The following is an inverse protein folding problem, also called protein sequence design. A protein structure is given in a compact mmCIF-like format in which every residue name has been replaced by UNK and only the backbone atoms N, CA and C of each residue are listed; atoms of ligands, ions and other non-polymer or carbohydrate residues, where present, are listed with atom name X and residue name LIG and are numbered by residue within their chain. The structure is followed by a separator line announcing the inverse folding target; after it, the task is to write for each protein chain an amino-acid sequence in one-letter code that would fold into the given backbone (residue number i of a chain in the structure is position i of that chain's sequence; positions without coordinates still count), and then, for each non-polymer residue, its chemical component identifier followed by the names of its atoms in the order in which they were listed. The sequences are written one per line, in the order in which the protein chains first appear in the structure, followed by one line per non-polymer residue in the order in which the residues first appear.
data_IF_205804325722
#
_entry.id   IF_205804325722
#
_cell.length_a   1.000
_cell.length_b   1.000
_cell.length_c   1.000
_cell.angle_alpha   90.00
_cell.angle_beta   90.00
_cell.angle_gamma   90.00
#
_symmetry.space_group_name_H-M   'P 1'
#
loop_
_entity.id
_entity.type
_entity.pdbx_description
1 polymer ?
#
# COMPACT_ATOMS: atom_id res chain seq x y z
N UNK A 1 -33.84 20.11 35.61
CA UNK A 1 -32.54 18.89 35.41
C UNK A 1 -33.36 17.82 34.86
N UNK A 2 -34.32 17.25 36.14
CA UNK A 2 -34.82 15.33 36.00
C UNK A 2 -35.67 15.65 34.63
N UNK A 3 -36.45 16.45 34.63
CA UNK A 3 -37.52 16.58 33.36
C UNK A 3 -37.22 16.79 32.34
N UNK A 4 -36.15 17.16 31.94
CA UNK A 4 -35.23 17.84 30.64
C UNK A 4 -34.63 16.37 30.45
N UNK A 5 -33.80 15.44 31.80
CA UNK A 5 -33.26 13.96 31.57
C UNK A 5 -33.97 13.00 31.07
N UNK A 6 -35.31 13.22 31.59
CA UNK A 6 -36.46 12.22 30.98
C UNK A 6 -36.80 12.32 29.95
N UNK A 7 -37.27 13.50 29.15
CA UNK A 7 -37.32 14.22 27.89
C UNK A 7 -36.09 13.72 26.83
N UNK A 8 -35.06 13.90 27.51
CA UNK A 8 -34.16 13.70 26.55
C UNK A 8 -34.24 12.16 26.19
N UNK A 9 -33.62 10.97 27.17
CA UNK A 9 -33.70 10.12 27.09
C UNK A 9 -35.00 9.19 26.49
N UNK A 10 -35.76 9.44 26.55
CA UNK A 10 -37.18 9.52 26.06
C UNK A 10 -37.07 9.45 24.34
N UNK A 11 -36.74 10.81 24.30
CA UNK A 11 -36.50 11.02 22.71
C UNK A 11 -35.52 10.48 22.11
N UNK A 12 -34.51 10.32 22.90
CA UNK A 12 -32.93 9.84 22.07
C UNK A 12 -34.12 8.10 21.95
N UNK A 13 -34.33 7.81 22.71
CA UNK A 13 -34.92 6.78 22.48
C UNK A 13 -35.96 6.44 20.83
N UNK A 14 -36.98 7.17 21.27
CA UNK A 14 -37.99 7.21 20.14
C UNK A 14 -37.27 7.28 18.52
N UNK A 15 -35.70 7.89 18.38
CA UNK A 15 -35.05 8.20 17.43
C UNK A 15 -34.50 6.69 17.08
N UNK A 16 -34.11 5.48 18.04
CA UNK A 16 -33.27 4.57 17.67
C UNK A 16 -34.56 3.42 17.81
N UNK A 17 -35.14 3.27 18.35
CA UNK A 17 -36.39 2.20 18.51
C UNK A 17 -37.76 3.01 18.26
N UNK A 18 -38.23 3.34 17.12
CA UNK A 18 -39.48 4.36 16.72
C UNK A 18 -40.82 3.57 17.78
N UNK A 19 -41.31 4.71 17.93
CA UNK A 19 -42.76 4.76 18.55
C UNK A 19 -44.17 4.94 17.77
N UNK A 20 -44.93 4.23 18.69
CA UNK A 20 -46.69 4.24 17.91
C UNK A 20 -46.68 5.85 17.59
N UNK A 21 -47.79 6.29 16.94
CA UNK A 21 -48.56 7.01 16.52
C UNK A 21 -48.98 7.85 18.06
N UNK A 22 -49.94 7.05 18.76
CA UNK A 22 -50.01 7.62 19.44
C UNK A 22 -49.31 7.74 21.02
N UNK A 23 -48.38 7.55 20.78
CA UNK A 23 -47.25 7.28 21.98
C UNK A 23 -46.88 8.79 21.28
N UNK A 24 -46.31 9.29 20.62
CA UNK A 24 -45.66 10.55 20.12
C UNK A 24 -46.49 12.06 19.86
N UNK A 25 -47.72 11.22 19.92
CA UNK A 25 -48.69 12.48 20.77
C UNK A 25 -48.69 12.98 21.85
N UNK A 26 -48.65 11.66 22.78
CA UNK A 26 -49.13 12.30 24.11
C UNK A 26 -47.25 11.98 24.55
N UNK A 27 -46.38 12.50 24.19
CA UNK A 27 -44.98 12.48 24.20
C UNK A 27 -44.33 14.01 24.10
N UNK A 28 -44.83 14.88 25.48
CA UNK A 28 -44.03 16.34 25.24
C UNK A 28 -43.65 16.39 26.38
N UNK A 29 -42.44 17.35 25.96
CA UNK A 29 -41.95 18.81 27.54
C UNK A 29 -42.51 18.93 28.28
N UNK A 30 -42.25 18.75 29.97
CA UNK A 30 -43.43 18.96 30.15
C UNK A 30 -44.48 18.09 31.13
N UNK A 31 -44.45 16.60 30.36
CA UNK A 31 -46.39 16.20 30.14
C UNK A 31 -46.61 15.18 31.48
N UNK A 32 -45.27 16.05 32.93
CA UNK A 32 -46.22 15.39 34.18
C UNK A 32 -46.12 16.62 34.86
N UNK A 33 -45.78 17.59 34.72
CA UNK A 33 -46.06 18.83 35.56
C UNK A 33 -47.96 19.18 35.97
N UNK A 34 -48.76 18.57 35.19
CA UNK A 34 -50.17 18.64 35.69
C UNK A 34 -50.53 16.30 35.46
N UNK A 35 -51.72 16.30 35.90
CA UNK A 35 -52.05 15.07 36.29
C UNK A 35 -52.25 14.53 34.39
N UNK A 36 -51.73 13.62 33.98
CA UNK A 36 -51.52 13.03 32.55
C UNK A 36 -51.47 11.22 32.55
N UNK A 37 -52.47 11.36 32.90
CA UNK A 37 -52.81 9.52 33.03
C UNK A 37 -52.55 8.92 31.73
N UNK A 38 -53.21 9.15 30.64
CA UNK A 38 -52.91 8.98 29.12
C UNK A 38 -51.31 8.84 28.51
N UNK A 39 -50.48 10.11 29.36
CA UNK A 39 -49.47 10.12 28.84
C UNK A 39 -48.66 9.05 29.62
N UNK A 40 -48.70 8.64 30.89
CA UNK A 40 -48.60 7.35 31.89
C UNK A 40 -48.50 6.65 31.14
N UNK A 41 -49.72 5.91 30.72
CA UNK A 41 -50.23 4.71 29.58
C UNK A 41 -49.26 4.58 28.73
N UNK A 42 -49.52 5.87 27.49
CA UNK A 42 -48.40 5.29 26.40
C UNK A 42 -46.42 5.12 26.42
N UNK A 43 -46.37 6.15 27.11
CA UNK A 43 -45.08 6.44 27.46
C UNK A 43 -44.39 4.99 28.22
N UNK A 44 -44.90 4.77 29.54
CA UNK A 44 -44.53 3.25 30.30
C UNK A 44 -44.54 2.13 29.50
N UNK A 45 -46.08 1.83 28.90
CA UNK A 45 -45.93 0.95 27.60
C UNK A 45 -44.64 0.91 26.65
N UNK A 46 -44.53 1.95 26.05
CA UNK A 46 -43.43 1.96 25.12
C UNK A 46 -42.03 1.81 26.05
N UNK A 47 -41.52 2.28 27.02
CA UNK A 47 -40.88 2.39 27.83
C UNK A 47 -40.21 1.17 27.82
N UNK A 48 -41.24 0.07 28.97
CA UNK A 48 -41.51 -1.02 29.19
C UNK A 48 -41.43 -2.22 27.93
N UNK A 49 -41.96 -1.77 26.96
CA UNK A 49 -41.15 -2.46 25.63
C UNK A 49 -40.03 -3.07 24.99
N UNK A 50 -39.02 -1.48 25.43
CA UNK A 50 -38.23 -1.28 24.89
C UNK A 50 -37.46 -1.85 25.52
N UNK A 51 -36.97 -2.08 26.71
CA UNK A 51 -36.41 -2.76 28.44
C UNK A 51 -36.74 -4.40 27.90
N UNK A 52 -38.01 -5.10 27.74
CA UNK A 52 -38.28 -6.14 27.38
C UNK A 52 -40.05 -6.50 26.87
N UNK A 53 -39.97 -6.18 25.48
CA UNK A 53 -41.81 -6.82 25.43
C UNK A 53 -41.83 -7.97 25.84
N UNK A 54 -41.37 -8.97 25.24
CA UNK A 54 -41.57 -10.81 25.69
C UNK A 54 -42.01 -10.61 27.16
N UNK A 55 -41.25 -10.05 28.18
CA UNK A 55 -41.67 -10.03 29.06
C UNK A 55 -43.05 -9.54 29.45
N UNK A 56 -43.12 -8.03 29.35
CA UNK A 56 -43.82 -7.29 29.37
C UNK A 56 -45.82 -7.67 28.90
N UNK A 57 -45.51 -8.07 27.64
CA UNK A 57 -46.92 -8.54 27.24
C UNK A 57 -47.31 -9.97 27.78
N UNK A 58 -46.38 -10.60 28.88
CA UNK A 58 -46.38 -11.90 29.51
C UNK A 58 -47.87 -11.04 31.17
N UNK A 59 -47.42 -10.01 31.99
CA UNK A 59 -47.40 -9.37 32.81
C UNK A 59 -48.22 -8.56 33.16
N UNK A 60 -48.23 -7.79 31.43
CA UNK A 60 -49.33 -6.65 31.48
C UNK A 60 -50.23 -6.59 30.47
N UNK A 61 -51.45 -6.17 30.20
CA UNK A 61 -52.52 -6.41 29.38
C UNK A 61 -52.52 -5.37 28.65
N UNK A 62 -52.27 -5.75 27.10
CA UNK A 62 -52.31 -4.19 26.05
C UNK A 62 -53.04 -4.94 25.08
N UNK A 63 -53.53 -3.82 24.10
CA UNK A 63 -54.18 -2.72 24.06
C UNK A 63 -55.12 -2.52 25.37
N UNK A 64 -55.24 -1.64 25.71
CA UNK A 64 -56.46 -0.82 26.50
C UNK A 64 -57.65 -0.60 25.93
N UNK A 65 -59.06 -1.29 26.41
CA UNK A 65 -60.13 -1.33 25.72
C UNK A 65 -60.92 -0.20 26.27
N UNK A 66 -61.18 -0.43 27.62
CA UNK A 66 -61.97 0.33 28.57
C UNK A 66 -61.30 1.01 29.71
N UNK A 67 -62.24 1.41 30.28
CA UNK A 67 -61.89 1.57 31.72
C UNK A 67 -61.46 0.73 32.74
N UNK A 68 -62.04 -0.15 32.76
CA UNK A 68 -61.74 -1.62 33.31
C UNK A 68 -60.11 -2.33 32.86
N UNK A 69 -60.05 -2.08 32.01
CA UNK A 69 -58.82 -2.73 31.53
C UNK A 69 -57.75 -1.64 31.84
N UNK A 70 -57.98 -0.27 31.56
CA UNK A 70 -57.12 0.77 32.14
C UNK A 70 -56.88 0.57 34.32
N UNK A 71 -57.85 0.31 34.91
CA UNK A 71 -57.74 -0.27 35.79
C UNK A 71 -56.67 -1.61 36.19
N UNK A 72 -57.33 -2.06 35.49
CA UNK A 72 -55.95 -3.29 35.31
C UNK A 72 -54.74 -3.32 35.09
N UNK A 73 -54.26 -2.42 34.15
CA UNK A 73 -53.59 -2.01 33.53
C UNK A 73 -52.54 -1.65 34.25
N UNK A 74 -53.10 -0.62 35.06
CA UNK A 74 -52.12 0.37 36.57
C UNK A 74 -52.00 -0.66 37.48
N UNK A 75 -52.43 -1.95 37.44
CA UNK A 75 -52.26 -3.07 38.75
C UNK A 75 -51.13 -3.79 38.73
N UNK A 76 -51.02 -4.18 37.48
CA UNK A 76 -50.16 -4.87 36.75
C UNK A 76 -48.96 -4.48 36.49
N UNK A 77 -48.98 -3.19 35.99
CA UNK A 77 -47.67 -1.80 36.14
C UNK A 77 -47.21 -2.03 37.51
N UNK A 78 -47.60 -1.42 38.56
CA UNK A 78 -47.52 -1.67 39.90
C UNK A 78 -46.59 -2.95 40.22
N UNK A 79 -46.91 -3.97 39.86
CA UNK A 79 -46.51 -5.33 39.84
C UNK A 79 -44.86 -5.49 39.54
N UNK A 80 -44.76 -4.84 37.85
CA UNK A 80 -44.45 -4.92 36.98
C UNK A 80 -42.80 -3.83 37.50
N UNK A 81 -43.38 -2.98 38.33
CA UNK A 81 -42.13 -1.80 39.00
C UNK A 81 -41.60 -2.40 40.14
N UNK A 82 -42.29 -2.90 40.96
CA UNK A 82 -41.51 -3.92 41.99
C UNK A 82 -40.78 -4.54 41.49
N UNK A 83 -41.07 -5.56 40.60
CA UNK A 83 -40.16 -6.88 39.95
C UNK A 83 -38.89 -5.59 39.70
N UNK A 84 -39.20 -4.45 38.35
CA UNK A 84 -38.17 -4.01 38.51
C UNK A 84 -37.00 -3.32 39.34
N UNK A 85 -37.91 -3.10 40.33
CA UNK A 85 -36.87 -2.39 41.39
C UNK A 85 -36.00 -3.19 42.57
N UNK A 86 -36.19 -4.35 42.12
CA UNK A 86 -35.50 -5.79 42.94
C UNK A 86 -34.54 -5.85 41.93
N UNK A 87 -34.80 -6.32 40.40
CA UNK A 87 -33.65 -6.64 40.12
C UNK A 87 -32.75 -5.53 39.39
N UNK A 88 -32.68 -4.24 39.48
CA UNK A 88 -31.67 -2.78 39.74
C UNK A 88 -31.98 -2.02 41.03
N UNK A 89 -31.49 -2.68 42.08
CA UNK A 89 -31.11 -2.03 43.19
C UNK A 89 -30.17 -0.78 43.20
N UNK A 90 -29.49 -0.39 42.04
CA UNK A 90 -28.85 0.74 41.14
C UNK A 90 -29.16 2.14 40.34
N UNK A 91 -30.73 2.04 40.69
CA UNK A 91 -31.24 2.88 40.32
C UNK A 91 -32.05 3.78 41.37
N UNK A 92 -31.85 2.82 42.57
CA UNK A 92 -32.77 3.68 43.34
C UNK A 92 -34.33 3.58 43.27
N UNK A 93 -34.82 3.09 42.32
CA UNK A 93 -36.44 2.77 42.31
C UNK A 93 -37.45 3.45 43.36
N UNK A 94 -38.11 4.66 43.15
CA UNK A 94 -39.18 4.67 44.21
C UNK A 94 -40.14 4.22 44.51
N UNK A 95 -40.52 3.67 45.79
CA UNK A 95 -41.98 2.99 45.93
C UNK A 95 -43.10 3.88 45.25
N UNK A 96 -44.05 2.80 44.52
CA UNK A 96 -45.25 2.85 43.68
C UNK A 96 -46.39 1.95 44.72
N UNK A 97 -47.41 3.43 44.76
CA UNK A 97 -48.27 3.40 45.61
C UNK A 97 -49.41 3.66 44.61
N UNK A 98 -50.59 3.04 44.93
CA UNK A 98 -51.47 2.60 43.38
C UNK A 98 -52.19 4.32 43.78
N UNK A 99 -51.99 5.51 44.68
CA UNK A 99 -52.47 6.84 44.11
C UNK A 99 -51.72 7.26 43.47
N UNK A 100 -50.83 7.39 43.39
CA UNK A 100 -49.46 7.69 42.36
C UNK A 100 -49.82 7.74 40.90
N UNK A 101 -50.09 6.35 40.31
CA UNK A 101 -50.71 5.87 39.20
C UNK A 101 -52.49 6.21 38.64
N UNK A 102 -53.12 6.70 39.75
CA UNK A 102 -54.50 6.96 40.00
C UNK A 102 -54.99 8.51 39.13
N UNK A 103 -54.27 9.65 39.47
CA UNK A 103 -53.38 10.59 39.14
C UNK A 103 -52.51 10.87 39.01
N UNK A 104 -51.48 10.28 37.36
CA UNK A 104 -49.95 10.45 37.12
C UNK A 104 -49.28 11.66 36.82
N UNK A 105 -49.26 12.27 37.91
CA UNK A 105 -48.76 13.93 37.66
C UNK A 105 -47.69 13.77 38.94
N UNK A 106 -47.25 15.22 38.45
CA UNK A 106 -46.02 15.66 39.87
C UNK A 106 -44.83 14.73 40.03
N UNK A 107 -43.89 15.44 40.99
CA UNK A 107 -42.38 14.97 40.66
C UNK A 107 -42.27 13.80 41.15
N UNK A 108 -43.25 12.80 41.58
CA UNK A 108 -42.87 11.24 41.99
C UNK A 108 -43.14 9.91 41.04
N UNK A 109 -44.09 10.84 40.00
CA UNK A 109 -44.16 10.50 38.44
C UNK A 109 -43.45 10.72 38.10
N UNK A 110 -42.41 11.82 37.86
CA UNK A 110 -42.19 12.38 36.99
C UNK A 110 -40.42 11.24 37.42
N UNK A 111 -40.02 11.09 38.51
CA UNK A 111 -39.34 10.63 38.97
C UNK A 111 -39.13 9.20 38.79
N UNK A 112 -40.35 8.65 38.91
CA UNK A 112 -40.70 7.01 38.24
C UNK A 112 -39.92 6.63 37.25
N UNK A 113 -41.12 7.55 36.53
CA UNK A 113 -40.91 7.30 34.94
C UNK A 113 -39.32 8.06 34.19
N UNK A 114 -39.04 8.90 35.10
CA UNK A 114 -36.98 9.08 34.14
C UNK A 114 -36.41 8.06 35.07
N UNK A 115 -36.95 6.99 36.06
CA UNK A 115 -36.34 5.58 36.15
C UNK A 115 -36.44 4.65 35.50
N UNK A 116 -37.41 4.52 34.87
CA UNK A 116 -38.02 3.79 34.19
C UNK A 116 -37.64 3.79 32.51
N UNK A 117 -37.25 5.51 31.86
CA UNK A 117 -36.34 5.77 31.13
C UNK A 117 -34.78 5.17 30.96
N UNK A 118 -34.24 5.22 32.52
CA UNK A 118 -32.91 4.90 32.59
C UNK A 118 -32.40 3.17 32.60
N UNK A 119 -33.50 2.28 33.00
CA UNK A 119 -33.45 1.49 33.14
C UNK A 119 -33.83 0.84 31.33
N UNK A 120 -35.06 1.45 30.73
CA UNK A 120 -35.06 1.27 29.32
C UNK A 120 -33.99 1.53 28.68
N UNK A 121 -33.27 2.42 28.39
CA UNK A 121 -31.82 2.93 27.70
C UNK A 121 -30.54 1.79 28.48
N UNK A 122 -30.62 1.40 29.78
CA UNK A 122 -29.54 0.48 29.55
C UNK A 122 -29.22 -0.60 28.89
N UNK A 123 -31.06 -1.35 29.46
CA UNK A 123 -31.32 -2.31 28.32
C UNK A 123 -31.11 -2.65 26.59
N UNK A 124 -31.54 -1.44 26.27
CA UNK A 124 -31.28 -1.18 25.00
C UNK A 124 -30.04 -1.19 24.55
N UNK A 125 -29.13 -0.13 25.55
CA UNK A 125 -27.79 -0.21 24.86
C UNK A 125 -26.51 -1.41 25.21
N UNK A 126 -27.12 -2.44 26.24
CA UNK A 126 -26.56 -3.23 26.56
C UNK A 126 -26.25 -4.20 25.49
N UNK A 127 -28.24 -4.65 25.02
CA UNK A 127 -28.32 -5.28 23.93
C UNK A 127 -28.27 -4.69 22.39
N UNK A 128 -27.64 -3.84 22.16
CA UNK A 128 -27.45 -3.22 20.70
C UNK A 128 -25.96 -3.51 20.96
N UNK A 129 -25.30 -3.28 21.58
CA UNK A 129 -23.32 -2.76 22.00
C UNK A 129 -22.87 -4.45 22.29
N UNK A 130 -23.93 -5.02 22.94
CA UNK A 130 -23.45 -6.76 23.25
C UNK A 130 -22.16 -6.17 24.87
N UNK A 131 -22.56 -5.21 25.33
CA UNK A 131 -21.68 -4.56 26.63
C UNK A 131 -22.46 -4.60 27.75
N UNK A 132 -22.00 -5.14 29.03
CA UNK A 132 -22.58 -5.52 30.06
C UNK A 132 -22.36 -4.17 30.86
N UNK A 133 -23.57 -3.26 30.88
CA UNK A 133 -23.41 -2.12 32.11
C UNK A 133 -23.27 -2.05 33.28
N UNK A 134 -22.37 -1.78 34.04
CA UNK A 134 -22.21 -1.96 35.32
C UNK A 134 -23.27 -1.28 36.03
N UNK A 135 -23.81 -0.22 35.44
CA UNK A 135 -24.12 1.23 35.80
C UNK A 135 -25.51 1.57 35.42
N UNK A 136 -27.06 2.00 35.15
CA UNK A 136 -27.67 3.06 34.59
C UNK A 136 -27.01 3.77 34.22
N UNK A 137 -27.41 5.28 32.87
CA UNK A 137 -26.82 5.88 32.37
C UNK A 137 -26.87 7.16 33.59
N UNK A 138 -26.25 7.73 34.27
CA UNK A 138 -26.60 8.78 35.31
C UNK A 138 -26.55 10.33 34.82
N UNK A 139 -27.02 11.24 35.05
CA UNK A 139 -26.92 12.76 34.71
C UNK A 139 -26.07 13.25 35.32
N UNK A 140 -24.90 13.09 34.52
CA UNK A 140 -22.99 13.63 34.84
C UNK A 140 -23.31 15.10 33.92
N UNK A 141 -21.77 15.54 34.21
CA UNK A 141 -21.21 16.69 33.87
C UNK A 141 -20.66 16.30 32.19
N UNK A 142 -21.78 16.16 31.02
CA UNK A 142 -21.04 15.59 29.64
C UNK A 142 -20.06 16.42 29.31
N UNK A 143 -19.25 17.88 30.00
CA UNK A 143 -18.03 18.35 29.78
C UNK A 143 -16.77 17.58 29.62
N UNK A 144 -16.46 16.57 30.54
CA UNK A 144 -15.56 15.90 30.38
C UNK A 144 -15.31 14.09 29.75
N UNK A 145 -16.46 14.06 29.11
CA UNK A 145 -16.91 13.33 27.88
C UNK A 145 -17.01 13.82 26.55
N UNK A 146 -17.21 14.84 26.43
CA UNK A 146 -16.96 15.63 25.47
C UNK A 146 -15.82 16.33 25.28
N UNK A 147 -15.02 16.75 25.89
CA UNK A 147 -13.53 17.00 26.15
C UNK A 147 -12.68 15.89 26.34
N UNK A 148 -12.98 14.71 26.48
CA UNK A 148 -11.79 13.54 26.00
C UNK A 148 -12.56 13.01 25.31
N UNK A 149 -13.75 12.88 24.29
CA UNK A 149 -13.88 12.29 22.82
C UNK A 149 -13.06 13.78 21.80
N UNK A 150 -13.24 15.06 22.07
CA UNK A 150 -12.27 15.97 21.00
C UNK A 150 -11.03 15.96 21.53
N UNK A 151 -10.45 15.60 22.60
CA UNK A 151 -8.97 15.26 22.71
C UNK A 151 -8.45 14.03 22.15
N UNK A 152 -9.77 12.58 22.06
CA UNK A 152 -9.11 11.41 21.22
C UNK A 152 -9.07 11.79 19.67
N UNK A 153 -10.10 12.36 19.27
CA UNK A 153 -10.63 12.96 17.60
C UNK A 153 -9.30 13.70 17.23
N UNK A 154 -8.80 14.41 17.87
CA UNK A 154 -7.56 15.85 17.78
C UNK A 154 -6.31 14.93 17.21
N UNK A 155 -6.35 13.87 18.32
CA UNK A 155 -4.96 13.34 18.43
C UNK A 155 -5.10 12.40 17.37
N UNK A 156 -5.97 11.99 17.02
CA UNK A 156 -6.11 10.64 15.90
C UNK A 156 -5.91 11.56 14.59
N UNK A 157 -6.20 12.32 14.47
CA UNK A 157 -5.96 13.34 13.16
C UNK A 157 -4.30 14.26 13.14
N UNK A 158 -4.14 15.04 14.22
CA UNK A 158 -2.72 15.06 14.12
C UNK A 158 -1.74 13.89 13.70
N UNK A 159 -2.11 12.79 14.35
CA UNK A 159 -0.81 11.35 14.22
C UNK A 159 -1.20 11.49 12.70
N UNK A 160 -2.75 11.51 12.03
CA UNK A 160 -2.12 11.14 10.47
C UNK A 160 -1.60 12.42 9.69
N UNK A 161 -1.87 13.54 10.08
CA UNK A 161 -1.61 14.78 9.98
C UNK A 161 0.23 14.54 9.55
N UNK A 162 0.55 14.18 10.87
CA UNK A 162 2.43 13.86 10.69
C UNK A 162 2.58 12.64 10.33
N UNK A 163 2.00 11.17 9.97
CA UNK A 163 2.39 10.23 9.13
C UNK A 163 2.52 10.39 7.73
N UNK A 164 1.64 11.89 7.20
CA UNK A 164 1.79 12.25 5.97
C UNK A 164 2.76 12.86 5.83
N UNK A 165 3.40 13.82 6.32
CA UNK A 165 4.00 14.55 6.22
C UNK A 165 5.74 14.29 6.01
N UNK A 166 5.44 13.40 7.13
CA UNK A 166 7.00 12.54 7.01
C UNK A 166 7.19 11.80 5.40
N UNK A 167 6.10 11.21 5.01
CA UNK A 167 5.80 10.42 4.04
C UNK A 167 6.47 10.98 2.64
N UNK A 168 5.66 12.33 2.97
CA UNK A 168 6.17 13.50 1.62
C UNK A 168 7.28 13.92 1.68
N UNK A 169 7.61 14.44 2.98
CA UNK A 169 9.10 14.52 3.02
C UNK A 169 10.25 13.50 2.86
N UNK A 170 9.64 12.24 2.70
CA UNK A 170 10.82 11.26 2.11
C UNK A 170 10.75 10.92 0.82
N UNK A 171 9.18 11.25 0.43
CA UNK A 171 9.51 11.26 -0.75
C UNK A 171 10.03 12.41 -1.61
N UNK A 172 9.85 13.58 -0.94
CA UNK A 172 10.48 14.71 -1.70
C UNK A 172 11.99 14.27 -1.77
N UNK A 173 12.69 13.90 -0.38
CA UNK A 173 14.22 13.57 -0.33
C UNK A 173 14.67 12.39 -1.42
N UNK A 174 14.00 11.81 -2.12
CA UNK A 174 13.98 10.49 -3.03
C UNK A 174 13.84 11.31 -4.23
N UNK A 175 13.14 12.05 -4.99
CA UNK A 175 13.20 12.94 -5.97
C UNK A 175 13.88 13.95 -6.02
N UNK A 176 14.57 14.60 -4.90
CA UNK A 176 15.61 15.47 -4.99
C UNK A 176 16.96 14.40 -5.25
N UNK A 177 17.11 13.45 -4.66
CA UNK A 177 18.22 12.81 -4.87
C UNK A 177 18.83 11.83 -6.48
N UNK A 178 17.57 11.20 -6.86
CA UNK A 178 16.79 10.94 -8.65
C UNK A 178 16.91 12.04 -8.94
N UNK A 179 16.70 13.67 -8.82
CA UNK A 179 17.25 14.40 -10.05
C UNK A 179 19.00 14.96 -10.06
N UNK A 180 19.34 14.85 -8.68
CA UNK A 180 20.71 15.15 -9.04
C UNK A 180 21.55 13.97 -9.93
N UNK A 181 21.24 12.85 -9.14
CA UNK A 181 21.66 11.36 -10.25
C UNK A 181 21.65 11.82 -11.39
N UNK A 182 20.02 11.94 -12.17
CA UNK A 182 20.08 12.35 -13.48
C UNK A 182 20.86 13.80 -14.15
N UNK A 183 21.03 14.50 -13.27
CA UNK A 183 21.36 15.75 -14.06
C UNK A 183 23.12 15.49 -14.02
N UNK A 184 23.85 14.65 -13.35
CA UNK A 184 25.08 14.14 -13.22
C UNK A 184 25.02 13.52 -14.53
N UNK A 185 24.46 12.70 -14.83
CA UNK A 185 23.84 11.73 -16.11
C UNK A 185 24.41 12.68 -17.15
N UNK A 186 23.44 13.39 -17.56
CA UNK A 186 23.15 14.24 -18.51
C UNK A 186 24.77 14.82 -18.89
N UNK A 187 25.03 15.28 -17.65
CA UNK A 187 26.63 16.24 -17.96
C UNK A 187 27.71 15.08 -18.26
N UNK A 188 27.57 14.21 -18.51
CA UNK A 188 28.59 12.65 -18.60
C UNK A 188 28.41 12.54 -20.24
N UNK A 189 27.07 12.66 -20.41
CA UNK A 189 26.46 12.42 -21.74
C UNK A 189 26.73 13.57 -22.80
N UNK A 190 26.72 14.90 -22.65
CA UNK A 190 26.79 15.96 -22.95
C UNK A 190 28.47 16.19 -23.37
N UNK A 191 29.33 15.90 -22.29
CA UNK A 191 30.60 15.86 -22.19
C UNK A 191 31.40 14.74 -23.62
N UNK A 192 30.84 13.47 -23.37
CA UNK A 192 30.84 12.15 -24.15
C UNK A 192 30.92 12.61 -25.16
N UNK A 193 29.19 13.37 -26.08
CA UNK A 193 29.21 14.18 -27.16
C UNK A 193 30.40 15.31 -27.63
N UNK A 194 30.32 15.79 -26.85
CA UNK A 194 31.30 16.80 -27.27
C UNK A 194 32.79 16.48 -27.22
N UNK A 195 33.02 15.41 -26.74
CA UNK A 195 34.68 14.94 -26.92
C UNK A 195 34.41 14.08 -27.91
N UNK A 196 33.41 13.54 -28.62
CA UNK A 196 33.53 12.32 -29.94
C UNK A 196 33.34 14.15 -31.02
N UNK A 197 32.88 14.72 -30.91
CA UNK A 197 32.28 15.79 -31.92
C UNK A 197 33.89 16.57 -32.31
N UNK A 198 34.71 16.95 -31.21
CA UNK A 198 35.79 17.25 -31.47
C UNK A 198 36.71 15.85 -32.02
N UNK A 199 36.45 15.22 -31.71
CA UNK A 199 37.82 13.94 -32.67
C UNK A 199 37.28 13.54 -33.80
N UNK A 200 36.11 14.23 -34.52
CA UNK A 200 35.14 14.35 -35.82
C UNK A 200 35.88 15.27 -36.46
N UNK A 201 35.97 16.40 -35.54
CA UNK A 201 36.69 17.68 -36.14
C UNK A 201 37.75 17.63 -36.63
N UNK A 202 38.73 16.88 -35.66
CA UNK A 202 40.19 16.45 -35.81
C UNK A 202 40.23 15.47 -36.74
N UNK A 203 39.47 14.42 -37.37
CA UNK A 203 39.70 13.61 -38.35
C UNK A 203 39.39 14.04 -39.72
N UNK A 204 38.36 14.92 -39.78
CA UNK A 204 38.02 15.69 -40.73
C UNK A 204 38.81 16.64 -41.43
N UNK A 205 39.21 17.31 -40.78
CA UNK A 205 40.61 18.23 -41.09
C UNK A 205 41.84 17.89 -41.23
N UNK A 206 42.27 16.51 -41.30
CA UNK A 206 43.16 15.66 -41.97
C UNK A 206 42.82 14.93 -43.13
N UNK A 207 41.64 14.96 -44.11
CA UNK A 207 41.31 14.18 -44.85
C UNK A 207 41.64 15.34 -45.87
N UNK A 208 41.68 14.78 -47.07
CA UNK A 208 42.28 15.79 -48.64
C UNK A 208 40.56 15.37 -48.96
N UNK A 209 39.43 15.99 -48.98
CA UNK A 209 38.21 16.09 -49.26
C UNK A 209 37.77 17.79 -49.53
N UNK A 210 36.62 17.35 -50.58
CA UNK A 210 36.50 19.04 -51.02
C UNK A 210 35.60 20.00 -50.09
N UNK A 211 35.41 21.01 -49.72
CA UNK A 211 34.24 21.33 -48.35
C UNK A 211 33.35 21.64 -48.02
N UNK A 212 32.27 21.16 -49.46
CA UNK A 212 31.15 20.32 -49.49
C UNK A 212 30.50 19.25 -48.78
N UNK A 213 31.91 18.17 -48.90
CA UNK A 213 31.89 16.63 -48.33
C UNK A 213 32.19 17.00 -46.97
N UNK A 214 33.20 17.76 -46.28
CA UNK A 214 33.52 18.42 -44.95
C UNK A 214 32.54 19.28 -44.32
N UNK A 215 31.44 19.56 -44.76
CA UNK A 215 30.38 20.04 -44.34
C UNK A 215 29.32 19.14 -44.04
N UNK A 216 29.21 18.01 -45.13
CA UNK A 216 28.10 17.25 -44.52
C UNK A 216 28.74 16.03 -43.47
N UNK A 217 30.30 15.91 -43.80
CA UNK A 217 31.00 14.66 -42.39
C UNK A 217 30.94 16.07 -41.37
N UNK A 218 30.84 16.51 -40.73
CA UNK A 218 30.81 17.78 -39.42
C UNK A 218 29.10 17.35 -39.43
N UNK A 219 28.16 17.44 -39.87
CA UNK A 219 26.65 17.27 -39.33
C UNK A 219 26.65 15.83 -38.88
N UNK A 220 26.32 15.71 -37.96
CA UNK A 220 25.83 14.81 -36.88
C UNK A 220 24.33 14.26 -37.19
N UNK A 221 23.46 15.27 -37.52
CA UNK A 221 22.17 14.62 -37.96
C UNK A 221 22.06 13.96 -38.90
N UNK A 222 22.88 14.20 -40.20
CA UNK A 222 22.80 13.95 -41.66
C UNK A 222 22.61 12.45 -41.32
N UNK A 223 21.88 11.50 -41.49
CA UNK A 223 21.13 10.40 -41.42
C UNK A 223 21.98 9.44 -42.33
N UNK A 224 21.69 10.03 -43.64
CA UNK A 224 21.99 9.32 -44.83
C UNK A 224 23.94 8.82 -44.56
N UNK A 225 24.87 9.83 -43.89
CA UNK A 225 26.34 9.29 -44.05
C UNK A 225 26.39 8.63 -42.63
N UNK A 226 25.45 9.06 -41.42
CA UNK A 226 25.80 7.64 -40.49
C UNK A 226 25.36 6.19 -41.02
N UNK A 227 24.18 6.26 -41.59
CA UNK A 227 24.16 5.00 -42.05
C UNK A 227 25.28 4.42 -42.99
N UNK A 228 25.34 4.95 -43.86
CA UNK A 228 26.83 4.92 -44.82
C UNK A 228 27.95 4.13 -44.32
N UNK A 229 28.35 5.30 -43.03
CA UNK A 229 29.40 4.63 -42.02
C UNK A 229 28.90 3.62 -41.35
N UNK A 230 28.17 3.13 -40.35
CA UNK A 230 26.92 1.88 -40.13
C UNK A 230 27.79 0.78 -41.08
N UNK A 231 26.90 0.94 -42.46
CA UNK A 231 27.00 0.08 -43.28
C UNK A 231 28.54 -0.24 -43.46
N UNK A 232 29.29 0.35 -43.74
CA UNK A 232 30.73 0.38 -43.80
C UNK A 232 31.74 -0.47 -43.02
N UNK A 233 31.12 0.06 -41.74
CA UNK A 233 31.84 -0.37 -40.17
C UNK A 233 31.67 -2.16 -40.61
N UNK A 234 30.53 -2.09 -40.26
CA UNK A 234 30.09 -3.69 -40.31
C UNK A 234 30.44 -4.43 -41.24
N UNK A 235 30.52 -3.88 -42.34
CA UNK A 235 31.22 -4.67 -43.46
C UNK A 235 33.08 -5.22 -43.32
N UNK A 236 33.66 -3.94 -42.80
CA UNK A 236 34.80 -3.85 -42.07
C UNK A 236 34.93 -4.99 -40.96
N UNK A 237 34.08 -5.11 -39.72
CA UNK A 237 34.03 -6.00 -39.26
C UNK A 237 33.68 -7.78 -39.14
N UNK A 238 32.33 -7.86 -40.48
CA UNK A 238 32.70 -8.82 -41.22
C UNK A 238 33.57 -9.39 -41.93
N UNK A 239 34.90 -8.63 -42.52
CA UNK A 239 35.88 -9.13 -43.02
C UNK A 239 36.90 -9.32 -42.39
N UNK A 240 37.21 -8.71 -41.17
CA UNK A 240 37.86 -9.07 -39.78
C UNK A 240 37.67 -10.55 -39.20
N UNK A 241 36.67 -10.26 -38.96
CA UNK A 241 36.52 -11.72 -38.61
C UNK A 241 36.53 -12.84 -39.22
N UNK A 242 36.53 -12.83 -40.72
CA UNK A 242 36.68 -13.92 -41.88
C UNK A 242 38.49 -14.72 -41.66
N UNK A 243 39.22 -13.42 -41.61
CA UNK A 243 40.63 -13.06 -41.77
C UNK A 243 41.05 -13.79 -40.17
N UNK A 244 40.06 -13.31 -39.47
CA UNK A 244 40.45 -14.11 -38.04
C UNK A 244 40.11 -15.40 -38.03
N UNK A 245 39.31 -15.98 -38.46
CA UNK A 245 38.68 -17.21 -38.36
C UNK A 245 39.70 -18.13 -39.43
N UNK A 246 40.77 -17.31 -40.33
CA UNK A 246 41.54 -17.62 -41.37
C UNK A 246 42.86 -18.43 -40.58
N UNK A 247 43.30 -17.44 -39.41
CA UNK A 247 44.00 -17.43 -39.08
C UNK A 247 44.37 -18.64 -37.79
N UNK A 248 42.67 -18.26 -37.02
CA UNK A 248 42.54 -19.32 -35.74
C UNK A 248 42.70 -21.12 -36.63
N UNK A 249 42.35 -21.20 -37.44
CA UNK A 249 42.35 -22.46 -38.39
C UNK A 249 44.34 -22.91 -38.82
N UNK A 250 44.96 -21.66 -39.09
CA UNK A 250 46.26 -22.20 -38.98
C UNK A 250 46.89 -22.13 -37.78
N UNK A 251 46.57 -21.38 -36.73
CA UNK A 251 47.17 -21.83 -35.25
C UNK A 251 46.64 -23.21 -34.96
N UNK A 252 45.31 -23.98 -35.08
CA UNK A 252 45.05 -24.64 -34.88
C UNK A 252 46.08 -25.63 -35.95
N UNK A 253 45.54 -25.78 -36.62
CA UNK A 253 46.89 -26.74 -38.12
C UNK A 253 48.42 -26.70 -37.31
N UNK A 254 48.83 -25.49 -37.21
CA UNK A 254 50.40 -25.31 -35.84
C UNK A 254 50.17 -25.94 -34.97
N UNK A 255 49.77 -26.35 -34.34
CA UNK A 255 49.53 -26.80 -33.13
C UNK A 255 49.34 -28.16 -33.17
N UNK A 256 48.69 -28.59 -33.94
CA UNK A 256 48.28 -29.86 -34.85
C UNK A 256 49.63 -30.88 -35.47
N UNK A 257 50.74 -30.24 -35.89
CA UNK A 257 51.39 -30.37 -36.78
C UNK A 257 52.53 -30.62 -35.48
N UNK A 258 52.70 -29.34 -34.39
CA UNK A 258 53.29 -29.41 -33.48
C UNK A 258 53.61 -30.28 -32.37
N UNK A 259 52.04 -30.95 -32.13
CA UNK A 259 51.45 -32.22 -31.41
C UNK A 259 51.68 -33.47 -32.40
N UNK A 260 51.60 -33.57 -33.53
CA UNK A 260 52.49 -34.75 -34.27
C UNK A 260 53.92 -34.58 -34.51
N UNK A 261 54.42 -33.53 -34.87
CA UNK A 261 56.09 -34.02 -34.24
C UNK A 261 56.51 -34.64 -32.79
N UNK A 262 55.95 -33.56 -32.10
CA UNK A 262 56.56 -34.28 -30.75
C UNK A 262 55.84 -35.77 -30.46
N UNK A 263 55.02 -36.28 -31.55
CA UNK A 263 54.47 -37.81 -31.43
C UNK A 263 55.71 -38.56 -31.88
N UNK A 264 56.12 -38.02 -33.27
CA UNK A 264 56.42 -38.80 -33.74
C UNK A 264 58.04 -38.69 -33.20
N UNK A 265 58.42 -37.83 -33.45
CA UNK A 265 59.88 -37.64 -32.92
C UNK A 265 60.19 -38.02 -31.41
N UNK A 266 59.76 -38.52 -30.61
CA UNK A 266 59.47 -39.33 -29.13
C UNK A 266 60.53 -40.23 -29.43
N UNK A 267 61.36 -40.61 -30.86
CA UNK A 267 62.37 -41.86 -30.59
C UNK A 267 63.70 -41.00 -31.77
N UNK A 268 63.73 -39.69 -32.40
CA UNK A 268 64.46 -39.44 -33.29
C UNK A 268 65.22 -38.05 -32.16
N UNK A 269 66.67 -37.82 -32.86
CA UNK A 269 67.62 -37.41 -32.06
C UNK A 269 67.20 -35.62 -33.39
N UNK A 270 66.38 -34.78 -32.76
CA UNK A 270 66.62 -33.54 -33.70
C UNK A 270 67.81 -33.01 -34.15
N UNK A 271 68.13 -32.78 -35.47
CA UNK A 271 69.07 -32.00 -35.25
C UNK A 271 68.77 -30.09 -35.27
N UNK A 272 69.20 -30.10 -33.91
CA UNK A 272 69.50 -28.80 -33.47
C UNK A 272 69.83 -27.91 -34.48
N UNK A 273 68.73 -26.78 -35.23
CA UNK A 273 69.31 -25.78 -36.23
C UNK A 273 70.29 -25.01 -35.78
N UNK A 274 70.10 -24.68 -34.24
CA UNK A 274 71.42 -24.00 -33.72
C UNK A 274 72.36 -24.26 -33.89
N UNK A 275 73.02 -25.73 -34.65
CA UNK A 275 74.21 -25.84 -34.92
C UNK A 275 74.43 -26.37 -36.07
N UNK A 276 73.88 -25.38 -36.90
CA UNK A 276 73.84 -25.23 -38.60
C UNK A 276 74.78 -24.24 -38.15
N UNK A 277 76.35 -24.40 -39.29
CA UNK A 277 76.74 -23.15 -39.45
C UNK A 277 76.04 -22.00 -39.93
N UNK A 278 75.69 -20.78 -39.02
CA UNK A 278 75.22 -19.50 -40.08
C UNK A 278 75.53 -19.34 -42.03
N UNK A 279 74.56 -19.84 -42.48
CA UNK A 279 74.61 -19.62 -43.76
C UNK A 279 75.44 -18.49 -43.70
N UNK A 280 76.61 -17.92 -44.50
CA UNK A 280 77.14 -16.48 -44.61
C UNK A 280 75.91 -16.16 -45.78
N UNK A 281 75.42 -15.38 -45.89
CA UNK A 281 74.26 -14.69 -46.83
C UNK A 281 75.28 -13.74 -48.11
N UNK A 282 76.31 -13.74 -48.14
CA UNK A 282 77.37 -13.63 -49.06
C UNK A 282 77.38 -14.28 -49.74
N UNK A 283 77.14 -15.69 -49.84
CA UNK A 283 77.32 -16.83 -50.71
C UNK A 283 76.16 -17.41 -51.20
N UNK A 284 75.16 -17.21 -51.07
CA UNK A 284 74.07 -16.82 -51.17
C UNK A 284 73.59 -16.10 -52.78
N UNK A 285 74.23 -14.52 -52.58
CA UNK A 285 74.48 -14.18 -53.65
C UNK A 285 75.34 -14.37 -54.95
N UNK A 286 75.79 -15.26 -54.42
CA UNK A 286 76.90 -15.06 -55.64
C UNK A 286 76.34 -17.08 -56.52
N UNK A 287 75.23 -17.19 -55.43
CA UNK A 287 74.74 -18.53 -56.71
C UNK A 287 73.69 -18.33 -57.51
N UNK A 288 72.68 -17.04 -56.94
CA UNK A 288 72.05 -16.62 -57.79
C UNK A 288 72.12 -16.18 -59.35
N UNK A 289 73.73 -15.92 -59.48
CA UNK A 289 74.24 -14.99 -60.60
C UNK A 289 74.94 -16.23 -61.43
N UNK A 290 74.62 -17.70 -61.36
CA UNK A 290 75.47 -17.85 -62.00
C UNK A 290 74.18 -19.60 -62.49
N UNK A 291 74.33 -19.54 -63.65
CA UNK A 291 73.35 -20.43 -64.31
C UNK A 291 74.14 -21.86 -63.79
N UNK A 292 73.47 -22.78 -63.43
CA UNK A 292 73.93 -24.16 -64.05
C UNK A 292 73.44 -25.72 -63.05
N UNK A 293 72.62 -26.38 -63.12
CA UNK A 293 72.20 -27.74 -63.64
C UNK A 293 72.36 -28.47 -61.71
N UNK A 294 70.89 -29.08 -61.59
CA UNK A 294 70.33 -30.01 -60.71
C UNK A 294 71.17 -30.93 -61.08
N UNK A 295 72.27 -31.75 -60.20
CA UNK A 295 72.49 -33.37 -60.14
C UNK A 295 72.43 -33.55 -59.09
N UNK A 296 71.39 -34.64 -58.48
CA UNK A 296 70.30 -35.77 -57.96
C UNK A 296 71.74 -36.03 -56.94
N UNK A 297 71.01 -35.82 -55.66
CA UNK A 297 71.96 -36.83 -54.26
C UNK A 297 70.61 -37.22 -54.00
N UNK A 298 70.68 -38.80 -54.15
CA UNK A 298 70.03 -39.56 -53.19
C UNK A 298 71.01 -39.37 -52.02
N UNK A 299 69.40 -39.63 -51.03
CA UNK A 299 70.43 -40.09 -49.51
C UNK A 299 69.61 -41.33 -49.21
N UNK A 300 70.00 -42.16 -49.12
CA UNK A 300 69.42 -43.52 -48.62
C UNK A 300 69.55 -43.49 -47.14
N UNK A 301 68.50 -43.73 -46.25
CA UNK A 301 68.66 -43.71 -44.74
C UNK A 301 68.48 -45.37 -44.39
N UNK A 302 69.36 -46.10 -44.03
CA UNK A 302 69.22 -47.44 -43.66
C UNK A 302 68.77 -47.33 -42.09
N UNK A 303 67.05 -48.31 -42.01
CA UNK A 303 66.66 -48.67 -40.68
C UNK A 303 67.64 -49.65 -39.79
N UNK A 304 68.07 -49.27 -38.25
CA UNK A 304 68.44 -50.38 -37.42
C UNK A 304 68.49 -49.69 -36.16
#
# INVERSE_FOLDING_TARGET
MINESFYKNVFLLMQVVPASYECTIHFKKGMFDKPNTTGFIHISHYLLSVHNAKRFKKMVTWPILNKMDEKRYRMEIREYFAVLANENPDINFPSVLMSHLLQAGGKKILILMWKISEISLKAYISKTCQIELLQAPNIGDSKHIVQTYFTIKNIEKDNTISKFHENTKLSLKSFEQYMRCNAIELIKIQTAIFEVKSNIEKLISKLPVNSLITKRLMDIDDTEIINSWKRSVAQNIKFLNQKYLKLKKLETFSSTLQNLISNLCVNCIFLDGKNLQKINSKTLLLYSSNNIQVKNIKIKVYFT
#
